data_IF_949525271001
#
_entry.id   IF_949525271001
#
_cell.length_a   1.000
_cell.length_b   1.000
_cell.length_c   1.000
_cell.angle_alpha   90.00
_cell.angle_beta   90.00
_cell.angle_gamma   90.00
#
_symmetry.space_group_name_H-M   'P 1'
#
loop_
_entity.id
_entity.type
_entity.pdbx_description
1 polymer ?
#
# COMPACT_ATOMS: atom_id res chain seq x y z
N UNK A 1 4.37 -28.55 2.91
CA UNK A 1 4.31 -28.03 3.80
C UNK A 1 3.49 -26.78 2.87
N UNK A 2 2.12 -26.25 3.29
CA UNK A 2 1.63 -24.95 2.21
C UNK A 2 2.64 -23.60 1.76
N UNK A 3 2.70 -23.03 0.91
CA UNK A 3 3.37 -22.21 0.84
C UNK A 3 2.49 -20.85 0.32
N UNK A 4 3.24 -19.53 0.61
CA UNK A 4 2.27 -18.15 0.92
C UNK A 4 0.98 -18.11 -0.16
N UNK A 5 -0.15 -17.87 0.52
CA UNK A 5 -1.52 -17.88 -0.44
C UNK A 5 -2.05 -16.70 -0.71
N UNK A 6 -2.47 -16.26 -1.86
CA UNK A 6 -3.02 -15.23 -2.38
C UNK A 6 -4.73 -15.11 -1.87
N UNK A 7 -4.99 -14.32 -1.57
CA UNK A 7 -7.04 -13.67 -1.89
C UNK A 7 -6.92 -12.48 -2.49
N UNK A 8 -8.00 -13.08 -3.52
CA UNK A 8 -8.50 -11.95 -4.34
C UNK A 8 -9.93 -11.93 -4.26
N UNK A 9 -10.34 -11.91 -3.00
CA UNK A 9 -11.94 -12.66 -2.40
C UNK A 9 -12.68 -13.19 -3.84
N UNK A 10 -13.76 -12.07 -4.39
CA UNK A 10 -14.11 -13.19 -5.04
C UNK A 10 -14.13 -13.05 -7.08
N UNK A 11 -12.35 -12.27 -7.12
CA UNK A 11 -12.66 -11.87 -8.29
C UNK A 11 -12.09 -13.22 -9.26
N UNK A 12 -10.65 -14.32 -8.38
CA UNK A 12 -10.71 -14.95 -8.74
C UNK A 12 -10.02 -15.88 -7.91
N UNK A 13 -9.69 -17.39 -8.00
CA UNK A 13 -9.14 -18.24 -7.06
C UNK A 13 -7.82 -18.68 -7.93
N UNK A 14 -6.79 -17.90 -7.12
CA UNK A 14 -5.33 -18.59 -7.11
C UNK A 14 -4.77 -19.80 -6.68
N UNK A 15 -5.38 -20.82 -6.15
CA UNK A 15 -5.29 -22.03 -6.00
C UNK A 15 -5.62 -23.11 -6.91
N UNK A 16 -6.30 -22.55 -7.70
CA UNK A 16 -6.50 -22.93 -8.88
C UNK A 16 -6.36 -22.70 -10.64
N UNK A 17 -5.37 -21.77 -10.58
CA UNK A 17 -4.58 -21.05 -11.46
C UNK A 17 -5.73 -19.98 -12.11
N UNK A 18 -7.06 -19.79 -11.50
CA UNK A 18 -7.98 -19.10 -12.18
C UNK A 18 -7.63 -17.78 -12.41
N UNK A 19 -7.10 -17.43 -11.61
CA UNK A 19 -6.19 -16.03 -11.71
C UNK A 19 -4.96 -15.18 -12.73
N UNK A 20 -4.47 -16.68 -13.46
CA UNK A 20 -3.43 -16.23 -14.54
C UNK A 20 -3.59 -15.32 -15.80
N UNK A 21 -5.63 -15.52 -15.97
CA UNK A 21 -5.55 -14.15 -16.31
C UNK A 21 -5.57 -12.33 -16.56
N UNK A 22 -5.67 -12.52 -15.24
CA UNK A 22 -5.22 -11.24 -14.97
C UNK A 22 -3.76 -10.54 -15.24
N UNK A 23 -3.29 -11.38 -15.88
CA UNK A 23 -1.79 -11.09 -16.31
C UNK A 23 -1.74 -9.80 -17.17
N UNK A 24 -3.09 -10.19 -18.01
CA UNK A 24 -3.15 -9.28 -19.20
C UNK A 24 -3.45 -8.21 -19.03
N UNK A 25 -4.38 -7.88 -17.88
CA UNK A 25 -4.36 -6.73 -16.67
C UNK A 25 -3.50 -6.07 -16.87
N UNK A 26 -2.46 -6.75 -16.19
CA UNK A 26 -1.70 -5.66 -15.17
C UNK A 26 -0.62 -5.16 -16.33
N UNK A 27 -0.46 -6.24 -17.40
CA UNK A 27 0.20 -5.56 -18.57
C UNK A 27 -0.14 -4.66 -19.11
N UNK A 28 -1.55 -4.37 -19.18
CA UNK A 28 -2.03 -3.47 -20.06
C UNK A 28 -2.77 -1.88 -19.05
N UNK A 29 -2.58 -2.27 -17.82
CA UNK A 29 -1.97 -1.57 -16.96
C UNK A 29 -0.70 -0.43 -17.14
N UNK A 30 0.96 -1.40 -16.85
CA UNK A 30 1.82 -0.86 -17.21
C UNK A 30 2.19 -0.49 -18.76
N UNK A 31 1.41 -0.57 -19.79
CA UNK A 31 1.33 0.01 -20.91
C UNK A 31 0.62 1.28 -20.69
N UNK A 32 0.28 1.39 -20.04
CA UNK A 32 -0.43 3.26 -19.44
C UNK A 32 0.22 3.66 -19.06
N UNK A 33 1.59 3.00 -18.29
CA UNK A 33 2.47 4.06 -17.57
C UNK A 33 2.21 3.69 -15.84
N UNK A 34 0.43 2.72 -15.37
CA UNK A 34 0.47 2.56 -13.93
C UNK A 34 0.79 1.61 -13.51
N UNK A 35 1.60 1.87 -12.39
CA UNK A 35 2.67 1.00 -11.90
C UNK A 35 1.49 0.12 -11.09
N UNK A 36 2.01 -1.51 -11.19
CA UNK A 36 1.12 -2.54 -9.99
C UNK A 36 2.06 -3.10 -9.89
N UNK A 37 1.86 -3.55 -8.38
CA UNK A 37 2.41 -4.03 -7.36
C UNK A 37 1.22 -4.77 -6.43
N UNK A 38 2.10 -6.19 -5.88
CA UNK A 38 1.72 -7.02 -5.18
C UNK A 38 1.78 -6.36 -3.20
N UNK A 39 0.77 -6.03 -2.61
CA UNK A 39 0.63 -6.06 -1.50
C UNK A 39 0.71 -7.43 -0.79
N UNK A 40 1.38 -7.29 0.49
CA UNK A 40 2.03 -8.40 1.13
C UNK A 40 1.14 -7.81 2.91
N UNK A 41 0.08 -8.91 3.18
CA UNK A 41 -0.09 -8.27 4.45
C UNK A 41 -1.79 -8.58 4.63
N UNK A 42 -1.94 -7.24 5.32
CA UNK A 42 -3.42 -6.41 5.15
C UNK A 42 -4.26 -6.63 6.59
N UNK A 43 -5.06 -6.40 6.59
CA UNK A 43 -5.76 -6.40 8.00
C UNK A 43 -6.45 -7.79 8.39
N UNK A 44 -6.44 -8.59 7.94
CA UNK A 44 -6.25 -9.59 8.21
C UNK A 44 -5.82 -10.98 7.02
N UNK A 45 -6.20 -12.31 8.03
CA UNK A 45 -4.79 -13.34 7.60
C UNK A 45 -4.19 -13.51 8.40
N UNK A 46 -3.26 -14.83 8.75
CA UNK A 46 -2.32 -15.08 9.38
C UNK A 46 -1.11 -15.04 8.86
N UNK A 47 -0.09 -13.90 9.07
CA UNK A 47 1.16 -13.58 8.48
C UNK A 47 1.84 -13.46 9.30
N UNK A 48 3.26 -13.94 9.35
CA UNK A 48 4.68 -13.45 10.31
C UNK A 48 5.89 -14.01 9.43
N UNK A 49 6.95 -13.55 9.83
CA UNK A 49 7.74 -14.19 9.70
C UNK A 49 9.12 -14.55 10.77
N UNK A 50 9.23 -15.86 10.74
CA UNK A 50 9.85 -16.90 11.57
C UNK A 50 11.56 -16.68 11.88
N UNK A 51 12.09 -16.26 10.91
CA UNK A 51 13.88 -15.77 11.19
C UNK A 51 13.82 -15.66 9.69
N UNK A 52 15.37 -14.74 9.84
CA UNK A 52 15.66 -14.26 8.85
C UNK A 52 15.87 -15.11 7.48
N UNK A 53 16.08 -16.48 7.62
CA UNK A 53 16.21 -17.64 7.05
C UNK A 53 14.61 -17.64 5.92
N UNK A 54 13.40 -17.23 6.83
CA UNK A 54 12.37 -17.34 6.43
C UNK A 54 11.73 -16.81 5.86
N UNK A 55 12.50 -15.24 6.23
CA UNK A 55 12.37 -14.12 5.25
C UNK A 55 12.99 -14.12 3.52
N UNK A 56 14.37 -14.72 3.66
CA UNK A 56 14.77 -14.69 2.46
C UNK A 56 14.31 -15.85 1.61
N UNK A 57 13.71 -16.94 2.31
CA UNK A 57 12.54 -17.69 1.58
C UNK A 57 11.75 -17.28 0.43
N UNK A 58 10.70 -16.17 1.93
CA UNK A 58 9.64 -15.40 1.20
C UNK A 58 10.24 -14.77 -0.02
N UNK A 59 11.50 -13.51 0.17
CA UNK A 59 11.76 -12.84 -1.07
C UNK A 59 12.10 -13.97 -2.25
N UNK A 60 12.77 -14.64 -2.30
CA UNK A 60 12.61 -15.86 -3.55
C UNK A 60 11.09 -16.48 -3.32
N UNK A 61 10.30 -16.42 -3.39
CA UNK A 61 8.81 -16.83 -3.60
C UNK A 61 8.54 -15.84 -3.99
N UNK A 62 8.21 -14.16 -3.79
CA UNK A 62 8.08 -13.27 -4.36
C UNK A 62 8.85 -12.92 -5.44
N UNK A 63 9.99 -13.09 -5.73
CA UNK A 63 10.74 -12.50 -6.46
C UNK A 63 10.63 -13.70 -7.88
N UNK A 64 10.60 -15.21 -7.40
CA UNK A 64 9.94 -16.18 -8.61
C UNK A 64 8.44 -16.40 -9.07
N UNK A 65 7.51 -15.84 -8.55
CA UNK A 65 6.36 -16.17 -8.61
C UNK A 65 5.31 -14.76 -9.59
N UNK A 66 5.77 -13.93 -8.79
CA UNK A 66 5.76 -12.52 -9.09
C UNK A 66 6.43 -11.33 -9.90
N UNK A 67 7.52 -11.08 -9.80
CA UNK A 67 8.59 -10.31 -9.87
C UNK A 67 9.27 -11.24 -11.55
N UNK A 68 10.40 -10.72 -11.59
CA UNK A 68 11.75 -11.44 -12.60
C UNK A 68 12.50 -12.29 -12.62
N UNK A 69 11.98 -13.17 -11.66
CA UNK A 69 12.29 -15.03 -11.20
C UNK A 69 11.40 -15.56 -11.95
N UNK A 70 11.72 -16.92 -11.98
CA UNK A 70 11.12 -17.94 -12.58
C UNK A 70 10.51 -18.95 -11.67
N UNK A 71 9.31 -19.15 -12.01
CA UNK A 71 8.01 -20.49 -11.79
C UNK A 71 7.35 -21.04 -12.18
N UNK A 72 7.19 -22.21 -12.24
CA UNK A 72 6.40 -23.34 -13.02
C UNK A 72 4.77 -22.88 -12.69
N UNK A 73 4.17 -22.46 -11.62
CA UNK A 73 3.27 -21.60 -11.29
C UNK A 73 3.09 -20.27 -10.66
N UNK A 74 2.99 -19.33 -11.65
CA UNK A 74 2.90 -18.10 -11.29
C UNK A 74 1.35 -17.42 -10.85
N UNK A 75 0.96 -16.89 -9.66
CA UNK A 75 -0.64 -16.72 -9.39
C UNK A 75 -1.43 -16.07 -10.10
N UNK A 76 -0.42 -15.04 -10.89
CA UNK A 76 -1.23 -14.04 -11.46
C UNK A 76 -0.65 -14.34 -12.83
N UNK A 77 -0.37 -15.29 -13.42
CA UNK A 77 0.36 -15.61 -14.86
C UNK A 77 1.64 -14.91 -14.98
N UNK A 78 2.17 -14.73 -16.44
CA UNK A 78 3.71 -14.52 -16.85
C UNK A 78 3.79 -12.93 -16.52
N UNK A 79 3.02 -11.92 -15.95
CA UNK A 79 3.02 -10.85 -15.88
C UNK A 79 4.20 -10.72 -15.12
N UNK A 80 5.17 -9.56 -14.67
CA UNK A 80 5.93 -9.21 -14.15
C UNK A 80 5.46 -7.89 -13.38
N UNK A 81 5.60 -7.88 -11.75
CA UNK A 81 5.03 -6.78 -11.10
C UNK A 81 6.17 -6.00 -11.30
N UNK A 82 5.64 -4.46 -10.65
CA UNK A 82 6.61 -3.11 -10.72
C UNK A 82 6.86 -3.43 -9.20
N UNK A 83 6.74 -3.94 -8.44
CA UNK A 83 7.06 -4.07 -6.74
C UNK A 83 5.67 -4.81 -5.87
N UNK A 84 6.59 -4.46 -4.48
CA UNK A 84 6.11 -5.12 -3.39
C UNK A 84 5.29 -4.04 -2.54
N UNK A 85 4.44 -4.02 -2.16
CA UNK A 85 3.84 -3.32 -1.21
C UNK A 85 3.46 -3.89 0.48
N UNK A 86 4.49 -3.23 1.79
CA UNK A 86 4.06 -4.01 2.79
C UNK A 86 3.43 -3.41 3.57
N UNK A 87 1.90 -3.88 3.68
CA UNK A 87 0.71 -3.88 4.56
C UNK A 87 0.86 -4.53 5.80
N UNK A 88 2.00 -4.13 6.27
CA UNK A 88 2.22 -5.29 7.42
C UNK A 88 1.45 -4.27 9.02
N UNK A 89 -0.17 -5.22 9.42
CA UNK A 89 -0.99 -4.27 10.39
C UNK A 89 -0.67 -5.79 11.51
N UNK A 90 -0.20 -6.46 11.65
CA UNK A 90 0.01 -7.96 12.55
C UNK A 90 0.90 -8.50 12.47
N UNK A 91 0.88 -9.98 13.22
CA UNK A 91 1.58 -11.05 13.42
C UNK A 91 3.30 -10.55 14.07
N UNK A 92 4.57 -10.60 14.22
CA UNK A 92 5.42 -10.38 14.48
C UNK A 92 5.90 -9.33 13.84
N UNK A 93 6.83 -8.28 14.63
CA UNK A 93 7.37 -6.83 14.19
C UNK A 93 9.13 -7.39 14.27
N UNK A 94 9.42 -8.58 13.55
CA UNK A 94 10.85 -9.16 13.67
C UNK A 94 10.80 -9.50 12.18
N UNK A 95 12.04 -9.07 11.35
CA UNK A 95 12.49 -10.07 10.31
C UNK A 95 12.02 -9.75 8.83
N UNK A 96 11.00 -8.52 9.15
CA UNK A 96 10.74 -7.88 7.78
C UNK A 96 11.70 -6.67 7.26
N UNK A 97 13.03 -6.82 7.94
CA UNK A 97 14.04 -6.63 8.07
C UNK A 97 15.14 -7.33 7.52
N UNK A 98 15.10 -8.49 6.89
CA UNK A 98 15.73 -9.30 6.40
C UNK A 98 14.72 -9.48 5.61
N UNK A 99 13.70 -9.35 4.81
CA UNK A 99 12.42 -9.50 3.44
C UNK A 99 12.77 -7.95 2.64
N UNK A 100 12.82 -7.01 3.30
CA UNK A 100 13.54 -5.81 2.85
C UNK A 100 14.85 -5.49 3.21
N UNK A 101 15.70 -5.05 2.45
CA UNK A 101 17.09 -4.30 3.53
C UNK A 101 16.75 -3.51 4.10
N UNK A 102 16.63 -3.92 5.43
CA UNK A 102 16.31 -3.03 6.85
C UNK A 102 15.67 -2.11 6.76
N UNK A 103 14.41 -1.96 7.82
CA UNK A 103 13.74 -0.86 7.70
C UNK A 103 14.38 0.63 8.09
N UNK A 104 15.44 0.57 9.09
CA UNK A 104 16.05 1.59 9.60
C UNK A 104 17.16 1.87 8.51
N UNK A 105 17.51 0.89 7.90
CA UNK A 105 18.38 1.33 6.53
C UNK A 105 17.13 1.45 5.19
N UNK A 106 16.48 0.68 4.55
CA UNK A 106 15.30 1.11 3.92
C UNK A 106 14.60 3.07 4.30
N UNK A 107 14.49 3.23 5.23
CA UNK A 107 14.04 4.56 6.20
C UNK A 107 14.89 5.37 5.76
N UNK A 108 16.46 5.00 5.63
CA UNK A 108 17.66 6.07 5.69
C UNK A 108 18.65 6.28 4.51
N UNK A 109 18.28 5.29 3.96
CA UNK A 109 18.68 4.81 2.24
C UNK A 109 18.15 5.24 1.47
N UNK A 110 16.78 5.04 0.84
CA UNK A 110 15.74 5.81 0.23
C UNK A 110 15.36 4.63 -0.45
N UNK A 111 15.58 3.35 0.26
CA UNK A 111 14.96 1.74 -0.88
C UNK A 111 13.60 1.96 -0.75
N UNK A 112 12.83 2.59 0.13
CA UNK A 112 11.42 2.77 -0.86
C UNK A 112 11.20 3.43 -1.17
N UNK A 113 10.62 3.41 -2.66
CA UNK A 113 10.29 4.67 -3.30
C UNK A 113 9.22 5.56 -3.26
N UNK A 114 7.74 4.67 -3.08
CA UNK A 114 6.58 5.34 -2.21
C UNK A 114 6.37 4.95 -0.86
N UNK A 115 5.45 5.49 0.07
CA UNK A 115 5.19 5.11 1.33
C UNK A 115 3.86 5.85 1.67
N UNK A 116 2.95 5.16 1.06
CA UNK A 116 1.60 5.43 1.87
C UNK A 116 0.55 4.90 3.01
N UNK A 117 1.03 6.62 4.10
CA UNK A 117 0.51 6.23 5.24
C UNK A 117 -0.96 6.09 5.66
N UNK A 118 -1.11 5.40 6.50
CA UNK A 118 -3.10 5.00 6.41
C UNK A 118 -3.19 5.87 7.62
N UNK A 119 -3.63 6.96 7.10
CA UNK A 119 -3.93 8.11 8.17
C UNK A 119 -5.50 8.02 8.86
N UNK A 120 -5.59 6.62 9.15
CA UNK A 120 -7.24 5.86 9.56
C UNK A 120 -7.01 5.08 10.73
N UNK A 121 -8.51 4.29 11.43
CA UNK A 121 -8.30 3.96 11.92
C UNK A 121 -7.26 4.54 13.11
N UNK A 122 -6.76 5.23 13.57
CA UNK A 122 -5.55 6.06 14.44
C UNK A 122 -5.73 7.03 14.87
N UNK A 123 -6.36 7.52 15.95
CA UNK A 123 -7.36 8.38 16.31
C UNK A 123 -5.88 9.51 16.52
N UNK A 124 -4.88 9.39 17.52
CA UNK A 124 -3.79 9.97 17.22
C UNK A 124 -3.00 10.74 16.46
N UNK A 125 -3.40 10.51 15.19
CA UNK A 125 -2.63 10.95 13.78
C UNK A 125 -3.39 10.90 12.73
N UNK A 126 -5.23 10.81 12.88
CA UNK A 126 -5.77 11.15 11.93
C UNK A 126 -6.25 12.54 11.97
N UNK A 127 -7.25 12.57 11.08
CA UNK A 127 -8.14 13.70 10.77
C UNK A 127 -9.04 13.15 11.53
N UNK A 128 -9.77 14.25 12.43
CA UNK A 128 -11.02 14.65 13.40
C UNK A 128 -12.12 15.48 12.77
N UNK A 129 -13.19 16.14 12.67
CA UNK A 129 -14.44 16.58 12.06
C UNK A 129 -13.95 17.98 12.42
N UNK A 130 -13.61 19.16 11.92
CA UNK A 130 -12.82 20.26 12.38
C UNK A 130 -11.64 20.25 12.68
N UNK A 131 -10.96 19.50 12.68
CA UNK A 131 -9.23 19.69 13.47
C UNK A 131 -8.19 18.46 12.55
N UNK A 132 -7.64 19.72 11.82
CA UNK A 132 -6.19 18.67 10.51
C UNK A 132 -5.06 18.58 11.90
N UNK A 133 -4.97 18.98 13.34
CA UNK A 133 -3.04 19.30 13.80
C UNK A 133 -3.27 17.82 14.27
N UNK A 134 -3.80 16.81 14.27
CA UNK A 134 -3.18 15.62 14.61
C UNK A 134 -2.79 14.82 13.35
N UNK A 135 -3.12 15.22 12.30
CA UNK A 135 -2.97 15.10 10.85
C UNK A 135 -1.63 15.26 10.79
N UNK A 136 -2.03 16.67 10.57
CA UNK A 136 -0.75 17.94 9.84
C UNK A 136 1.16 17.30 11.18
N UNK A 137 0.57 17.17 12.32
CA UNK A 137 1.63 16.50 13.20
C UNK A 137 2.33 15.59 12.44
N UNK A 138 1.28 14.24 12.52
CA UNK A 138 1.75 13.30 11.84
C UNK A 138 2.56 13.46 11.06
N UNK A 139 2.08 14.07 9.65
CA UNK A 139 2.23 14.34 8.14
C UNK A 139 3.77 14.65 8.11
N UNK A 140 4.25 16.11 9.38
CA UNK A 140 5.26 16.66 9.35
C UNK A 140 6.47 15.38 9.78
N UNK A 141 6.18 14.31 10.64
CA UNK A 141 6.75 13.79 11.61
C UNK A 141 7.30 12.47 10.58
N UNK A 142 6.57 11.66 9.82
CA UNK A 142 6.90 11.16 8.41
C UNK A 142 7.67 11.98 7.30
N UNK A 143 7.29 13.26 6.83
CA UNK A 143 8.16 13.24 6.25
C UNK A 143 9.53 14.04 6.53
N UNK A 144 10.25 14.42 7.82
CA UNK A 144 10.56 14.42 8.49
C UNK A 144 11.93 13.22 8.50
N UNK A 145 11.42 11.55 9.11
CA UNK A 145 11.69 10.73 9.29
C UNK A 145 12.36 10.12 8.50
N UNK A 146 11.97 10.20 7.05
CA UNK A 146 12.27 9.67 5.76
C UNK A 146 12.37 10.34 4.22
N UNK A 147 13.70 10.93 4.83
CA UNK A 147 13.52 12.41 3.68
C UNK A 147 14.44 12.00 2.69
N UNK A 148 13.94 11.40 1.07
CA UNK A 148 13.76 11.68 -0.59
C UNK A 148 12.97 10.26 -0.87
N UNK A 149 12.02 10.03 0.00
CA UNK A 149 11.06 9.61 -0.59
C UNK A 149 9.70 9.72 -1.24
N UNK A 150 9.15 9.58 -1.98
CA UNK A 150 7.52 9.89 -1.91
C UNK A 150 6.71 9.73 -0.77
N UNK A 151 5.96 10.58 -0.15
CA UNK A 151 5.17 10.36 0.90
C UNK A 151 3.84 10.61 0.37
N UNK A 152 2.42 9.21 0.60
CA UNK A 152 1.09 9.67 0.12
C UNK A 152 0.43 9.80 1.45
N UNK A 153 -0.89 10.58 1.07
CA UNK A 153 -1.61 10.64 2.14
C UNK A 153 -2.33 9.17 1.69
N UNK A 154 -2.50 8.37 3.13
CA UNK A 154 -3.57 7.09 3.03
C UNK A 154 -4.95 7.59 3.56
N UNK A 155 -5.69 7.39 3.01
CA UNK A 155 -7.37 7.61 3.24
C UNK A 155 -8.34 6.67 3.03
N UNK A 156 -9.53 6.56 3.68
CA UNK A 156 -10.32 6.06 3.57
C UNK A 156 -11.08 6.29 2.58
N UNK A 157 -11.40 5.82 1.43
CA UNK A 157 -12.60 6.49 0.17
C UNK A 157 -13.84 6.51 0.41
N UNK A 158 -14.09 6.10 1.51
CA UNK A 158 -15.86 6.19 1.94
C UNK A 158 -15.91 6.26 3.92
N UNK A 159 -16.44 6.85 4.18
CA UNK A 159 -17.14 6.66 5.64
C UNK A 159 -16.93 5.30 6.31
N UNK A 160 -17.63 4.17 5.36
CA UNK A 160 -17.43 2.52 5.64
C UNK A 160 -16.32 1.88 5.47
N UNK A 161 -15.53 2.39 4.95
CA UNK A 161 -14.07 2.26 4.56
C UNK A 161 -13.46 1.64 5.69
N UNK A 162 -13.65 2.51 6.60
CA UNK A 162 -12.46 2.68 8.18
C UNK A 162 -13.67 2.79 9.25
N UNK A 163 -13.01 1.90 10.31
CA UNK A 163 -13.50 2.15 11.95
C UNK A 163 -13.59 3.83 11.89
N UNK A 164 -12.56 4.49 11.77
CA UNK A 164 -12.59 6.51 11.77
C UNK A 164 -11.35 7.30 10.67
N UNK A 165 -11.66 8.20 10.90
CA UNK A 165 -10.55 9.12 9.90
C UNK A 165 -10.81 9.75 8.89
N UNK A 166 -12.48 9.03 8.29
CA UNK A 166 -12.62 9.70 6.84
C UNK A 166 -12.34 11.21 6.94
N UNK A 167 -12.47 11.98 5.89
CA UNK A 167 -11.90 13.38 5.58
C UNK A 167 -13.31 14.00 4.37
N UNK A 168 -14.30 14.62 4.68
CA UNK A 168 -14.38 14.91 3.56
C UNK A 168 -14.07 15.74 2.38
N UNK A 169 -14.82 15.75 1.17
CA UNK A 169 -13.89 16.02 0.14
C UNK A 169 -13.66 17.61 0.80
N UNK A 170 -14.13 18.42 0.84
CA UNK A 170 -14.66 19.59 1.27
C UNK A 170 -13.44 20.06 2.07
N UNK A 171 -12.84 19.93 2.73
CA UNK A 171 -12.13 19.27 4.16
C UNK A 171 -10.57 19.18 3.63
N UNK A 172 -10.59 17.88 3.01
CA UNK A 172 -9.60 17.40 2.26
C UNK A 172 -8.43 18.52 1.23
N UNK A 173 -9.68 19.19 0.36
CA UNK A 173 -9.34 20.23 -0.87
C UNK A 173 -8.79 21.69 0.19
N UNK A 174 -9.74 21.90 0.51
CA UNK A 174 -9.61 23.37 1.73
C UNK A 174 -8.62 23.27 2.83
N UNK A 175 -8.62 22.33 3.46
CA UNK A 175 -7.47 22.71 4.74
C UNK A 175 -6.61 21.73 4.39
N UNK A 176 -6.72 19.90 4.01
CA UNK A 176 -5.85 18.84 5.16
C UNK A 176 -4.35 19.19 3.19
N UNK A 177 -5.13 18.93 2.21
CA UNK A 177 -4.56 19.72 1.13
C UNK A 177 -3.25 20.30 0.61
N UNK A 178 -3.66 21.73 1.35
CA UNK A 178 -3.04 22.92 1.07
C UNK A 178 -2.28 22.81 2.33
N UNK A 179 -2.23 21.84 3.31
CA UNK A 179 -1.33 21.86 4.33
C UNK A 179 -0.50 21.25 4.30
N UNK A 180 -0.40 20.11 3.23
CA UNK A 180 0.51 18.49 3.28
C UNK A 180 1.20 18.57 2.05
N UNK A 181 1.10 19.37 1.06
CA UNK A 181 1.49 19.79 -0.68
C UNK A 181 2.68 20.64 -0.49
N UNK A 182 2.67 21.53 0.77
CA UNK A 182 4.16 22.34 0.70
C UNK A 182 5.71 21.93 1.04
N UNK A 183 5.56 20.54 1.83
CA UNK A 183 6.12 18.88 1.77
C UNK A 183 6.98 18.86 0.44
N UNK A 184 8.18 19.17 0.07
CA UNK A 184 9.21 18.01 -1.18
C UNK A 184 8.93 16.96 -1.26
N UNK A 185 8.25 16.28 -0.19
CA UNK A 185 8.11 14.63 -0.11
C UNK A 185 6.70 14.14 -0.31
N UNK A 186 5.67 14.92 -0.57
CA UNK A 186 4.94 15.02 -1.20
C UNK A 186 4.12 14.19 -2.48
N UNK A 187 4.18 12.89 -2.30
CA UNK A 187 3.94 11.87 -3.50
C UNK A 187 2.39 12.02 -4.22
N UNK A 188 1.31 12.52 -3.09
CA UNK A 188 0.00 12.27 -3.67
C UNK A 188 -1.28 11.73 -2.67
N UNK A 189 -1.93 11.16 -3.27
CA UNK A 189 -2.72 10.78 -2.13
C UNK A 189 -3.40 9.02 -2.78
N UNK A 190 -3.48 8.30 -1.80
CA UNK A 190 -3.78 6.49 -1.28
C UNK A 190 -5.10 6.56 -1.20
N UNK A 191 -6.06 5.50 -1.43
CA UNK A 191 -7.26 5.35 -1.31
C UNK A 191 -7.65 4.09 -0.83
N UNK A 192 -7.78 3.73 0.27
CA UNK A 192 -8.70 2.16 0.73
C UNK A 192 -10.56 2.57 0.81
N UNK A 193 -10.75 1.35 -0.16
CA UNK A 193 -10.13 0.92 -1.45
C UNK A 193 -11.19 0.95 -2.83
N UNK A 194 -10.76 0.47 -3.81
CA UNK A 194 -11.81 0.33 -5.13
C UNK A 194 -13.03 0.52 -5.10
N UNK A 195 -13.27 -0.56 -4.28
CA UNK A 195 -14.97 -0.91 -4.61
C UNK A 195 -15.80 0.20 -3.44
N UNK A 196 -15.10 0.85 -2.65
CA UNK A 196 -15.94 1.84 -2.01
C UNK A 196 -15.76 3.41 -2.62
N UNK A 197 -14.11 3.75 -3.46
CA UNK A 197 -14.54 4.65 -4.09
C UNK A 197 -15.16 4.57 -5.66
N UNK A 198 -15.86 3.60 -6.37
CA UNK A 198 -15.98 3.05 -7.43
C UNK A 198 -17.93 3.70 -6.80
N UNK A 199 -18.44 3.57 -5.35
CA UNK A 199 -19.69 3.88 -5.08
C UNK A 199 -19.53 5.25 -4.40
N UNK A 200 -18.53 5.82 -3.92
CA UNK A 200 -18.29 7.44 -3.85
C UNK A 200 -17.97 8.13 -4.52
N UNK A 201 -17.43 7.90 -5.56
CA UNK A 201 -16.65 8.86 -6.61
C UNK A 201 -15.81 10.09 -5.84
N UNK A 202 -14.71 9.12 -4.87
CA UNK A 202 -14.46 10.14 -4.36
C UNK A 202 -13.05 10.83 -4.79
N UNK A 203 -12.41 9.48 -5.31
CA UNK A 203 -10.99 10.49 -6.40
C UNK A 203 -11.39 11.05 -7.70
N UNK A 204 -12.89 10.94 -7.69
CA UNK A 204 -13.27 11.80 -9.13
C UNK A 204 -13.75 13.31 -8.79
N UNK A 205 -13.37 13.00 -7.40
CA UNK A 205 -13.88 14.96 -6.73
C UNK A 205 -12.96 15.08 -6.30
N UNK A 206 -11.60 14.71 -5.89
CA UNK A 206 -10.25 15.34 -5.24
C UNK A 206 -9.22 15.16 -7.13
N UNK A 207 -9.90 14.53 -7.82
CA UNK A 207 -8.58 14.34 -8.76
C UNK A 207 -8.17 16.02 -9.53
N UNK A 208 -9.13 16.99 -9.46
CA UNK A 208 -8.19 17.88 -10.01
C UNK A 208 -7.46 18.82 -8.81
N UNK A 209 -7.34 18.19 -7.49
CA UNK A 209 -6.33 19.12 -6.09
C UNK A 209 -5.46 18.13 -5.98
N UNK A 210 -5.05 16.71 -5.99
CA UNK A 210 -4.09 16.18 -6.19
C UNK A 210 -2.72 15.96 -7.05
#
# INVERSE_FOLDING_TARGET
MGGPMMNLAGHCDPSSNGCTNLSADIKACQNNGIKVILSIGGASGSYSLASSDDARQVATYLWNNFLGGQSSFRPLGDAVLDGVDFDIEGGSGQYWDDLAPSPDIARKTGLFDYVWVQFFNNPPCQYAPGSITNLEDAWKQWTTSIPNSQIFLGLPAAPQAAGSGFIPVNDLTSQVLPAIKVSTEYGGVMLWSKYYDDQTGYSSSIKSDV
#
